data_IF_630196288386
#
_entry.id   IF_630196288386
#
_cell.length_a   1.000
_cell.length_b   1.000
_cell.length_c   1.000
_cell.angle_alpha   90.00
_cell.angle_beta   90.00
_cell.angle_gamma   90.00
#
_symmetry.space_group_name_H-M   'P 1'
#
loop_
_entity.id
_entity.type
_entity.pdbx_description
1 polymer ?
#
# COMPACT_ATOMS: atom_id res chain seq x y z
N UNK A 1 -23.63 6.82 -16.65
CA UNK A 1 -23.25 5.76 -15.55
C UNK A 1 -23.90 7.03 -14.70
N UNK A 2 -24.79 6.64 -13.34
CA UNK A 2 -25.56 7.42 -12.49
C UNK A 2 -23.76 7.55 -11.55
N UNK A 3 -24.11 8.95 -11.20
CA UNK A 3 -23.50 9.37 -10.20
C UNK A 3 -22.57 8.39 -8.67
N UNK A 4 -21.59 8.30 -8.24
CA UNK A 4 -21.45 7.29 -7.27
C UNK A 4 -21.51 8.50 -5.99
N UNK A 5 -22.07 7.65 -4.80
CA UNK A 5 -21.93 8.38 -3.32
C UNK A 5 -20.52 8.53 -3.12
N UNK A 6 -19.67 7.85 -3.21
CA UNK A 6 -18.49 7.36 -2.75
C UNK A 6 -17.31 6.85 -4.03
N UNK A 7 -16.06 6.84 -4.32
CA UNK A 7 -15.23 6.51 -4.90
C UNK A 7 -14.18 6.21 -3.68
N UNK A 8 -14.15 4.23 -3.95
CA UNK A 8 -12.57 4.14 -3.08
C UNK A 8 -11.23 4.21 -3.86
N UNK A 9 -10.38 4.40 -3.59
CA UNK A 9 -9.10 4.68 -4.35
C UNK A 9 -7.90 3.60 -3.73
N UNK A 10 -6.95 2.92 -4.67
CA UNK A 10 -5.94 1.97 -3.92
C UNK A 10 -4.86 3.31 -3.79
N UNK A 11 -4.07 2.47 -3.38
CA UNK A 11 -3.04 3.83 -2.90
C UNK A 11 -1.68 3.98 -3.82
N UNK A 12 -1.22 2.75 -3.80
CA UNK A 12 0.43 2.43 -3.95
C UNK A 12 -0.05 2.28 -6.04
N UNK A 13 0.59 2.76 -6.76
CA UNK A 13 0.16 2.79 -8.09
C UNK A 13 -0.64 3.04 -8.59
N UNK A 14 -1.69 4.01 -7.78
CA UNK A 14 -2.98 4.64 -8.03
C UNK A 14 -3.02 6.03 -7.27
N UNK A 15 -2.71 6.07 -6.21
CA UNK A 15 -2.51 7.67 -5.84
C UNK A 15 -0.96 8.06 -6.05
N UNK A 16 -0.12 7.59 -5.47
CA UNK A 16 1.33 7.65 -4.97
C UNK A 16 2.42 6.52 -5.85
N UNK A 17 3.42 6.69 -6.38
CA UNK A 17 4.09 5.45 -7.17
C UNK A 17 5.65 5.61 -5.95
N UNK A 18 6.71 4.11 -6.29
CA UNK A 18 7.52 4.52 -5.47
C UNK A 18 8.24 5.21 -6.53
N UNK A 19 9.40 6.40 -5.78
CA UNK A 19 10.53 6.95 -6.56
C UNK A 19 11.71 6.27 -6.84
N UNK A 20 12.04 5.86 -8.51
CA UNK A 20 12.82 4.98 -8.56
C UNK A 20 11.89 3.50 -8.68
N UNK A 21 12.70 2.78 -7.63
CA UNK A 21 12.45 1.05 -7.27
C UNK A 21 12.88 0.69 -6.09
N UNK A 22 11.84 0.33 -5.59
CA UNK A 22 12.23 -0.93 -3.92
C UNK A 22 13.43 -1.11 -3.94
N UNK A 23 14.44 -1.61 -4.91
CA UNK A 23 15.57 -2.51 -5.07
C UNK A 23 16.81 -0.88 -5.02
N UNK A 24 16.40 0.52 -5.70
CA UNK A 24 17.09 1.48 -5.88
C UNK A 24 17.02 2.57 -3.98
N UNK A 25 16.02 1.52 -3.74
CA UNK A 25 15.76 2.59 -2.13
C UNK A 25 16.81 1.68 -1.13
N UNK A 26 16.64 0.22 -1.20
CA UNK A 26 17.32 -0.82 -0.41
C UNK A 26 18.83 -0.31 -0.29
N UNK A 27 19.27 -0.67 -1.82
CA UNK A 27 20.29 -0.33 -2.40
C UNK A 27 21.16 0.54 -1.59
N UNK A 28 20.58 1.87 -1.73
CA UNK A 28 21.16 3.26 -1.29
C UNK A 28 21.08 2.68 0.42
N UNK A 29 19.77 2.51 0.90
CA UNK A 29 20.02 2.45 2.97
C UNK A 29 21.34 1.33 2.90
N UNK A 30 21.37 0.33 2.69
CA UNK A 30 22.17 -1.13 3.18
C UNK A 30 23.64 -0.47 2.83
N UNK A 31 23.78 0.24 1.62
CA UNK A 31 25.43 0.87 1.45
C UNK A 31 25.38 1.63 2.85
N UNK A 32 24.97 2.35 3.62
CA UNK A 32 25.07 3.22 4.75
C UNK A 32 24.96 2.03 6.16
N UNK A 33 25.01 1.10 5.57
CA UNK A 33 25.40 0.19 6.89
C UNK A 33 26.58 -0.65 6.10
N UNK A 34 27.22 -0.15 5.43
CA UNK A 34 28.75 -1.15 4.91
C UNK A 34 27.79 -2.07 3.59
N UNK A 35 26.64 -2.16 2.99
CA UNK A 35 26.62 -3.64 2.72
C UNK A 35 26.26 -3.28 1.23
N UNK A 36 26.71 -3.02 -0.32
CA UNK A 36 26.72 -2.83 -1.34
C UNK A 36 26.38 -3.81 -1.67
N UNK A 37 25.09 -3.69 -2.71
CA UNK A 37 24.50 -4.64 -3.61
C UNK A 37 23.91 -3.56 -4.93
N UNK A 38 23.89 -4.10 -5.69
CA UNK A 38 23.11 -3.55 -6.81
C UNK A 38 21.35 -3.35 -6.83
N UNK A 39 21.32 -2.26 -7.30
CA UNK A 39 19.58 -2.14 -7.34
C UNK A 39 18.50 -2.90 -7.92
N UNK A 40 19.28 -3.51 -9.12
CA UNK A 40 18.50 -4.23 -10.22
C UNK A 40 18.20 -5.58 -9.56
N UNK A 41 19.49 -5.83 -9.00
CA UNK A 41 19.35 -7.39 -8.33
C UNK A 41 18.34 -7.35 -7.30
N UNK A 42 18.63 -6.35 -6.16
CA UNK A 42 17.58 -5.87 -5.50
C UNK A 42 15.91 -6.11 -5.54
N UNK A 43 15.78 -5.26 -6.59
CA UNK A 43 14.62 -4.82 -7.16
C UNK A 43 13.99 -6.48 -7.98
N UNK A 44 14.68 -7.74 -8.58
CA UNK A 44 14.53 -8.36 -8.88
C UNK A 44 14.30 -9.59 -8.15
N UNK A 45 14.95 -9.55 -6.71
CA UNK A 45 14.33 -10.31 -6.07
C UNK A 45 12.95 -9.85 -4.95
N UNK A 46 13.02 -8.66 -5.06
CA UNK A 46 11.78 -8.00 -4.19
C UNK A 46 10.48 -8.48 -5.30
N UNK A 47 10.60 -8.44 -6.70
CA UNK A 47 9.64 -8.50 -7.50
C UNK A 47 9.25 -10.44 -7.59
N UNK A 48 9.94 -10.66 -7.40
CA UNK A 48 10.27 -12.42 -7.84
C UNK A 48 9.53 -12.94 -5.79
N UNK A 49 9.84 -12.10 -4.92
CA UNK A 49 9.55 -12.94 -3.62
C UNK A 49 7.97 -11.61 -2.92
N UNK A 50 7.78 -11.10 -3.29
CA UNK A 50 6.91 -9.98 -2.92
C UNK A 50 5.57 -10.69 -3.44
N UNK A 51 4.76 -11.38 -4.25
CA UNK A 51 3.70 -11.84 -4.92
C UNK A 51 3.81 -13.69 -4.60
N UNK A 52 4.97 -13.77 -3.62
CA UNK A 52 4.79 -14.92 -3.21
C UNK A 52 4.65 -14.89 -1.85
N UNK A 53 4.59 -13.65 -0.96
CA UNK A 53 4.51 -13.60 0.60
C UNK A 53 3.06 -13.79 0.93
N UNK A 54 2.82 -14.46 2.41
CA UNK A 54 1.62 -14.22 2.68
C UNK A 54 1.17 -12.96 2.73
N UNK A 55 -0.36 -13.00 2.65
CA UNK A 55 -1.06 -11.44 2.36
C UNK A 55 -0.54 -10.05 3.94
N UNK A 56 -0.20 -9.12 3.91
CA UNK A 56 -0.12 -8.14 4.92
C UNK A 56 -1.42 -8.12 5.41
N UNK A 57 -2.21 -9.03 6.61
CA UNK A 57 -3.45 -9.46 7.04
C UNK A 57 -3.45 -10.25 7.94
N UNK A 58 -3.73 -9.71 9.22
CA UNK A 58 -3.74 -10.68 10.44
C UNK A 58 -5.37 -10.51 10.88
N UNK A 59 -5.63 -11.66 10.92
CA UNK A 59 -7.37 -12.06 11.02
C UNK A 59 -7.34 -12.44 12.31
N UNK A 60 -8.48 -11.74 12.93
CA UNK A 60 -8.65 -12.24 14.82
C UNK A 60 -7.73 -11.89 15.75
N UNK A 61 -6.48 -10.64 15.03
CA UNK A 61 -5.46 -9.89 16.13
C UNK A 61 -6.42 -8.40 16.43
N UNK A 62 -5.46 -8.87 17.80
CA UNK A 62 -6.08 -7.39 18.70
C UNK A 62 -5.57 -6.14 18.04
N UNK A 63 -6.19 -5.24 18.19
CA UNK A 63 -5.75 -3.56 17.18
C UNK A 63 -4.07 -3.22 17.96
N UNK A 64 -4.07 -3.27 19.24
CA UNK A 64 -2.75 -2.70 19.67
C UNK A 64 -1.09 -3.98 19.09
N UNK A 65 -1.83 -5.52 19.08
CA UNK A 65 -0.79 -6.07 18.52
C UNK A 65 -0.55 -5.49 16.98
N UNK A 66 -1.20 -4.85 16.20
CA UNK A 66 -0.96 -5.13 14.60
C UNK A 66 0.54 -4.31 13.94
N UNK A 67 0.82 -3.37 14.76
CA UNK A 67 2.07 -2.76 14.96
C UNK A 67 3.53 -3.41 14.89
N UNK A 68 3.41 -4.20 15.19
CA UNK A 68 4.13 -5.68 15.68
C UNK A 68 4.40 -6.28 14.64
N UNK A 69 3.41 -6.81 14.51
CA UNK A 69 3.26 -7.77 13.08
C UNK A 69 3.39 -6.85 12.08
N UNK A 70 3.45 -6.09 11.44
CA UNK A 70 3.52 -5.49 10.17
C UNK A 70 4.87 -5.00 10.37
N UNK A 71 5.40 -4.85 11.27
CA UNK A 71 6.89 -4.35 11.40
C UNK A 71 7.78 -5.87 11.26
N UNK A 72 7.39 -6.85 11.93
CA UNK A 72 7.89 -8.23 11.74
C UNK A 72 7.47 -9.06 9.89
N UNK A 73 6.64 -8.29 9.74
CA UNK A 73 5.93 -9.04 8.01
C UNK A 73 6.92 -8.22 7.44
N UNK A 74 6.74 -7.03 7.13
CA UNK A 74 8.17 -6.05 6.43
C UNK A 74 9.42 -6.84 6.81
N UNK A 75 10.25 -6.98 7.66
CA UNK A 75 11.35 -7.35 8.21
C UNK A 75 12.00 -8.74 7.41
N UNK A 76 10.86 -9.98 7.76
CA UNK A 76 10.89 -10.79 7.11
C UNK A 76 11.08 -10.97 5.76
N UNK A 77 10.05 -10.33 4.58
CA UNK A 77 10.02 -9.98 3.45
C UNK A 77 11.79 -9.68 2.82
N UNK A 78 11.83 -8.50 3.71
CA UNK A 78 13.20 -7.81 3.50
C UNK A 78 14.32 -8.39 3.86
N UNK A 79 14.30 -9.69 4.85
CA UNK A 79 15.10 -10.39 5.34
C UNK A 79 15.40 -11.20 3.98
N UNK A 80 13.92 -11.60 3.38
CA UNK A 80 14.58 -13.24 2.32
C UNK A 80 14.61 -12.40 1.18
N UNK A 81 14.81 -10.60 0.68
CA UNK A 81 15.10 -10.28 -0.31
C UNK A 81 16.81 -10.67 -0.24
N UNK A 82 17.48 -10.54 1.31
CA UNK A 82 18.61 -9.67 1.24
C UNK A 82 19.62 -11.11 1.31
N UNK A 83 18.61 -12.19 1.56
CA UNK A 83 19.09 -13.41 2.18
C UNK A 83 18.77 -14.27 0.94
N UNK A 84 18.12 -14.21 -0.60
CA UNK A 84 18.01 -14.48 -1.65
C UNK A 84 19.30 -14.36 -2.62
N UNK A 85 20.06 -12.84 -2.34
CA UNK A 85 21.00 -12.45 -3.21
C UNK A 85 22.77 -13.26 -2.20
N UNK A 86 22.28 -13.36 -1.06
CA UNK A 86 23.29 -14.13 -0.20
C UNK A 86 24.37 -12.84 0.22
N UNK A 87 23.52 -11.76 0.88
CA UNK A 87 24.13 -10.42 1.87
C UNK A 87 23.06 -10.29 2.88
N UNK A 88 22.35 -10.93 3.26
CA UNK A 88 21.54 -11.17 4.76
C UNK A 88 22.87 -11.10 5.70
N UNK A 89 23.86 -11.90 5.93
CA UNK A 89 24.65 -12.63 6.86
C UNK A 89 26.28 -11.28 6.52
N UNK A 90 25.91 -9.96 5.70
CA UNK A 90 27.11 -9.45 5.50
C UNK A 90 26.69 -8.27 5.97
N UNK A 91 25.28 -8.01 7.09
CA UNK A 91 25.11 -6.87 7.40
C UNK A 91 25.31 -6.66 8.58
N UNK A 92 26.32 -5.86 9.28
CA UNK A 92 27.06 -5.82 10.80
C UNK A 92 25.59 -5.69 11.96
N UNK A 93 24.75 -5.17 11.39
CA UNK A 93 23.85 -5.15 12.29
C UNK A 93 22.50 -5.01 10.98
N UNK A 94 21.86 -5.70 10.89
CA UNK A 94 20.75 -5.99 10.22
C UNK A 94 19.18 -5.27 10.51
N UNK A 95 19.58 -5.50 11.94
CA UNK A 95 18.09 -4.85 12.59
C UNK A 95 17.65 -3.12 12.16
N UNK A 96 19.17 -3.24 12.93
CA UNK A 96 19.62 -1.47 12.55
C UNK A 96 19.34 -1.14 11.15
N UNK A 97 19.79 -1.44 10.09
CA UNK A 97 19.57 -1.26 8.86
C UNK A 97 17.63 -1.25 8.48
N UNK A 98 17.07 -2.43 8.75
CA UNK A 98 15.70 -2.60 8.59
C UNK A 98 14.69 -1.58 9.21
N UNK A 99 15.04 -1.06 10.41
CA UNK A 99 14.77 0.20 11.62
C UNK A 99 14.50 1.45 10.28
N UNK A 100 15.73 1.87 10.24
CA UNK A 100 15.87 2.86 9.15
C UNK A 100 14.98 2.57 8.09
N UNK A 101 15.17 1.46 7.18
CA UNK A 101 14.76 1.34 5.96
C UNK A 101 12.77 1.44 6.31
N UNK A 102 12.25 0.87 7.48
CA UNK A 102 11.28 0.74 7.57
C UNK A 102 10.24 2.19 7.89
N UNK A 103 11.44 2.75 8.58
CA UNK A 103 11.06 4.39 9.14
C UNK A 103 11.11 5.19 7.62
N UNK A 104 12.14 4.54 6.49
CA UNK A 104 12.26 5.53 6.06
C UNK A 104 10.93 5.93 4.97
N UNK A 105 10.46 4.57 4.21
CA UNK A 105 8.95 3.94 3.71
C UNK A 105 7.93 5.07 4.21
N UNK A 106 7.79 5.47 5.59
CA UNK A 106 6.63 5.74 6.49
C UNK A 106 6.64 8.04 5.95
N UNK A 107 7.61 8.30 5.24
CA UNK A 107 8.18 9.37 4.56
C UNK A 107 7.69 9.68 3.71
N UNK A 108 7.73 10.82 3.37
CA UNK A 108 7.20 11.08 1.33
C UNK A 108 8.45 10.89 0.68
N UNK A 109 9.56 10.73 1.11
CA UNK A 109 10.79 10.71 0.34
C UNK A 109 10.93 9.78 -0.56
N UNK A 110 10.53 8.11 -0.47
CA UNK A 110 10.41 7.12 -1.15
C UNK A 110 9.22 7.06 -1.81
N UNK A 111 8.00 8.15 -2.15
CA UNK A 111 6.95 8.26 -2.79
C UNK A 111 7.01 9.68 -3.76
N UNK A 112 6.37 9.62 -5.11
CA UNK A 112 5.89 10.31 -5.66
C UNK A 112 4.13 10.24 -6.09
N UNK A 113 3.86 11.68 -6.15
CA UNK A 113 2.39 11.87 -5.80
C UNK A 113 2.21 12.11 -7.58
N UNK A 114 1.42 11.12 -8.00
CA UNK A 114 0.88 11.53 -9.78
C UNK A 114 0.33 12.86 -9.89
N UNK A 115 0.62 13.67 -10.84
CA UNK A 115 -0.07 15.01 -11.09
C UNK A 115 -0.98 14.86 -11.14
N UNK A 116 -2.12 14.20 -11.70
CA UNK A 116 -3.57 14.40 -11.52
C UNK A 116 -4.08 13.90 -10.87
N UNK A 117 -3.84 13.42 -9.11
CA UNK A 117 -4.67 12.74 -8.19
C UNK A 117 -5.26 14.34 -7.29
N UNK A 118 -4.36 15.12 -7.24
CA UNK A 118 -4.63 16.31 -6.60
C UNK A 118 -6.37 17.13 -6.92
N UNK A 119 -5.66 17.11 -8.34
CA UNK A 119 -7.03 18.06 -9.54
C UNK A 119 -7.76 17.31 -9.61
N UNK A 120 -8.20 15.31 -9.79
CA UNK A 120 -9.22 14.70 -9.86
C UNK A 120 -9.75 14.49 -8.10
N UNK A 121 -9.34 14.28 -7.02
CA UNK A 121 -10.06 14.47 -6.04
C UNK A 121 -10.50 15.47 -5.71
N UNK A 122 -9.76 16.90 -5.48
CA UNK A 122 -10.72 18.22 -5.84
C UNK A 122 -12.34 18.00 -6.73
N UNK A 123 -11.92 17.94 -7.90
CA UNK A 123 -12.72 17.75 -8.23
C UNK A 123 -14.20 16.75 -7.94
N UNK A 124 -13.94 15.70 -7.62
CA UNK A 124 -14.90 15.10 -7.00
C UNK A 124 -15.32 15.41 -6.11
N UNK A 125 -15.08 15.95 -4.56
CA UNK A 125 -15.07 16.29 -3.58
C UNK A 125 -15.96 17.53 -3.67
N UNK A 126 -16.10 18.68 -4.87
CA UNK A 126 -16.69 19.41 -5.48
C UNK A 126 -18.34 19.17 -5.82
N UNK A 127 -18.19 18.07 -6.45
CA UNK A 127 -19.32 17.59 -6.62
C UNK A 127 -19.98 16.59 -5.76
N UNK A 128 -19.27 16.83 -4.07
CA UNK A 128 -20.22 15.75 -3.10
C UNK A 128 -19.82 14.44 -3.54
N UNK A 129 -18.89 14.15 -3.75
CA UNK A 129 -18.50 12.81 -3.53
C UNK A 129 -17.70 12.52 -2.72
N UNK A 130 -17.56 11.57 -1.99
CA UNK A 130 -17.39 10.94 -0.59
C UNK A 130 -15.91 10.17 -1.18
N UNK A 131 -14.95 10.03 -0.79
CA UNK A 131 -13.27 9.50 -1.12
C UNK A 131 -12.85 8.42 0.10
N UNK A 132 -12.50 7.37 -0.03
CA UNK A 132 -12.22 6.62 0.63
C UNK A 132 -10.50 5.40 0.07
N UNK A 133 -10.15 5.20 0.77
CA UNK A 133 -8.73 4.34 0.65
C UNK A 133 -8.96 3.21 1.12
N UNK A 134 -9.11 2.04 0.38
CA UNK A 134 -9.05 0.31 0.12
C UNK A 134 -7.43 0.21 -0.83
N UNK A 135 -6.66 -0.13 0.43
CA UNK A 135 -5.17 -0.65 0.21
C UNK A 135 -4.86 -2.07 1.03
N UNK A 136 -3.72 -2.84 -0.08
CA UNK A 136 -3.34 -3.79 0.70
C UNK A 136 -1.45 -3.19 1.35
N UNK A 137 -2.30 -2.54 2.59
CA UNK A 137 -0.91 -1.75 3.60
C UNK A 137 -0.89 -1.94 4.64
N UNK A 138 0.25 -1.52 5.42
CA UNK A 138 0.21 -1.17 6.85
C UNK A 138 -0.22 0.17 7.55
N UNK A 139 0.11 0.08 8.48
CA UNK A 139 -0.57 1.79 9.17
C UNK A 139 0.93 2.65 9.31
N UNK A 140 1.19 2.62 7.87
CA UNK A 140 2.59 3.73 8.10
C UNK A 140 1.79 4.28 6.75
N UNK A 141 0.44 3.93 5.80
CA UNK A 141 -0.20 5.16 5.29
C UNK A 141 -0.24 6.12 5.60
N UNK A 142 -1.41 6.19 7.10
CA UNK A 142 -1.27 7.54 7.54
C UNK A 142 -0.72 8.30 7.34
N UNK A 143 0.76 8.17 7.51
CA UNK A 143 1.80 9.06 7.63
C UNK A 143 2.21 9.82 6.55
N UNK A 144 2.55 8.78 5.47
CA UNK A 144 2.82 8.92 4.28
C UNK A 144 1.77 9.60 3.42
N UNK A 145 0.21 9.39 3.87
CA UNK A 145 -0.73 10.57 3.45
C UNK A 145 -1.04 11.99 3.88
N UNK A 146 -0.58 12.16 4.83
CA UNK A 146 0.12 13.39 5.77
C UNK A 146 1.20 13.85 4.98
N UNK A 147 1.97 13.47 5.23
CA UNK A 147 3.24 13.74 4.02
C UNK A 147 3.28 14.36 2.40
N UNK A 148 2.21 13.98 2.02
CA UNK A 148 2.17 13.76 0.30
C UNK A 148 0.52 14.89 0.51
N UNK A 149 -0.08 15.32 1.38
CA UNK A 149 -0.78 16.14 1.85
C UNK A 149 -2.39 15.98 1.11
N UNK A 150 -2.55 14.07 1.25
CA UNK A 150 -3.58 13.30 1.14
C UNK A 150 -4.83 13.56 1.98
N UNK A 151 -4.35 13.44 3.11
CA UNK A 151 -5.11 13.46 4.41
C UNK A 151 -6.00 14.08 4.64
N UNK A 152 -6.46 14.76 4.14
CA UNK A 152 -7.99 16.04 4.41
C UNK A 152 -8.66 15.28 2.95
N UNK A 153 -8.27 14.02 2.15
CA UNK A 153 -9.71 14.38 1.45
C UNK A 153 -10.45 13.11 1.63
N UNK A 154 -9.81 12.09 2.17
CA UNK A 154 -10.51 10.92 2.09
C UNK A 154 -11.10 10.63 3.68
N UNK A 155 -12.63 10.49 3.45
CA UNK A 155 -13.44 10.64 5.01
C UNK A 155 -13.02 9.39 5.56
N UNK A 156 -12.61 7.93 5.10
CA UNK A 156 -12.40 6.62 5.32
C UNK A 156 -10.70 6.37 4.91
N UNK A 157 -10.14 5.22 5.71
CA UNK A 157 -8.91 4.61 5.13
C UNK A 157 -9.27 3.60 5.33
N UNK A 158 -8.96 1.93 4.86
CA UNK A 158 -9.61 0.86 4.94
C UNK A 158 -8.09 -0.13 4.78
N UNK A 159 -7.51 -0.43 5.43
CA UNK A 159 -5.89 -1.17 5.07
C UNK A 159 -6.28 -2.92 5.68
N UNK A 160 -5.38 -3.45 4.92
CA UNK A 160 -5.03 -5.05 5.01
C UNK A 160 -4.85 -5.66 6.09
N UNK A 161 -4.00 -4.73 6.79
CA UNK A 161 -3.30 -5.12 8.40
C UNK A 161 -4.50 -4.71 9.03
N UNK A 162 -5.20 -3.94 9.07
CA UNK A 162 -6.42 -3.46 10.12
C UNK A 162 -7.62 -4.48 10.10
N UNK A 163 -7.85 -4.27 8.64
CA UNK A 163 -9.36 -5.46 8.63
C UNK A 163 -9.12 -7.03 8.26
N UNK A 164 -7.69 -7.59 8.63
CA UNK A 164 -7.59 -8.53 8.60
C UNK A 164 -7.35 -9.33 7.00
N UNK A 165 -8.01 -8.81 6.18
CA UNK A 165 -8.42 -9.11 5.00
C UNK A 165 -7.82 -8.20 3.90
N UNK A 166 -6.96 -8.62 3.09
CA UNK A 166 -6.64 -8.41 2.13
C UNK A 166 -6.66 -8.41 0.69
N UNK A 167 -7.17 -7.08 -0.26
CA UNK A 167 -7.50 -7.69 -1.48
C UNK A 167 -7.29 -8.62 -2.30
N UNK A 168 -7.76 -9.16 -3.24
CA UNK A 168 -9.44 -8.93 -3.62
C UNK A 168 -10.12 -9.91 -2.92
N UNK A 169 -9.96 -9.95 -1.35
CA UNK A 169 -10.54 -10.91 -0.42
C UNK A 169 -12.27 -9.88 -0.34
N UNK A 170 -13.20 -10.25 -0.05
CA UNK A 170 -14.43 -9.37 -0.48
C UNK A 170 -14.78 -8.74 1.32
N UNK A 171 -14.33 -8.98 2.41
CA UNK A 171 -13.87 -8.55 3.79
C UNK A 171 -13.78 -6.94 3.64
N UNK A 172 -12.56 -6.63 3.30
CA UNK A 172 -12.16 -5.75 3.36
C UNK A 172 -12.52 -4.23 2.16
N UNK A 173 -13.61 -5.08 1.57
CA UNK A 173 -14.70 -4.27 0.23
C UNK A 173 -15.79 -3.76 1.05
N UNK A 174 -16.38 -5.16 1.94
CA UNK A 174 -17.28 -4.74 2.72
C UNK A 174 -17.18 -4.12 3.96
N UNK A 175 -15.67 -3.49 4.69
CA UNK A 175 -15.64 -2.58 5.74
C UNK A 175 -15.39 -1.32 5.22
N UNK A 176 -15.37 -1.46 3.76
CA UNK A 176 -14.78 0.04 3.00
C UNK A 176 -16.16 0.64 3.02
N UNK A 177 -16.94 -0.32 2.26
CA UNK A 177 -19.07 0.15 2.42
C UNK A 177 -19.24 0.67 3.15
N UNK A 178 -19.35 -0.24 4.34
CA UNK A 178 -19.76 -0.06 5.82
C UNK A 178 -18.94 1.62 5.90
N UNK A 179 -17.83 1.55 6.16
CA UNK A 179 -17.88 2.85 6.69
C UNK A 179 -18.55 4.18 6.16
N UNK A 180 -19.19 3.89 4.84
CA UNK A 180 -19.82 4.97 4.15
C UNK A 180 -21.31 5.00 4.35
N UNK A 181 -21.35 4.22 5.01
CA UNK A 181 -23.02 3.56 4.71
C UNK A 181 -23.97 3.25 3.65
N UNK A 182 -23.21 2.69 2.67
CA UNK A 182 -23.59 2.77 1.14
C UNK A 182 -23.65 1.05 0.51
N UNK A 183 -24.19 0.92 -0.04
CA UNK A 183 -24.45 0.28 -1.05
C UNK A 183 -23.11 -0.43 -2.11
N UNK A 184 -23.24 -1.74 -2.73
CA UNK A 184 -22.17 -1.63 -3.78
C UNK A 184 -22.32 -1.16 -4.73
N UNK A 185 -23.58 -0.94 -5.19
CA UNK A 185 -24.04 0.12 -6.81
C UNK A 185 -23.84 0.91 -6.45
N UNK A 186 -24.19 1.87 -5.57
CA UNK A 186 -23.64 3.28 -4.99
C UNK A 186 -21.97 3.76 -5.10
N UNK A 187 -21.36 2.96 -5.30
CA UNK A 187 -19.48 2.78 -5.38
C UNK A 187 -18.87 2.68 -6.44
N UNK A 188 -17.74 3.44 -6.47
CA UNK A 188 -16.49 3.25 -7.38
C UNK A 188 -15.60 2.26 -6.75
N UNK A 189 -14.96 1.58 -7.43
CA UNK A 189 -13.21 1.39 -6.53
C UNK A 189 -12.34 2.18 -7.78
N UNK A 190 -11.35 2.46 -8.05
CA UNK A 190 -10.37 2.85 -8.58
C UNK A 190 -8.62 2.17 -8.35
N UNK A 191 -8.18 1.39 -9.42
CA UNK A 191 -6.68 0.54 -8.94
C UNK A 191 -6.29 0.56 -9.67
N UNK A 192 -4.91 -0.34 -10.22
CA UNK A 192 -3.94 -0.67 -10.63
C UNK A 192 -3.82 -2.19 -10.85
N UNK A 193 -4.31 -3.13 -10.29
CA UNK A 193 -4.05 -4.12 -10.28
C UNK A 193 -5.38 -4.79 -10.56
N UNK A 194 -5.62 -5.91 -11.60
CA UNK A 194 -6.59 -6.40 -12.43
C UNK A 194 -7.50 -7.30 -11.29
N UNK A 195 -6.70 -7.48 -10.77
CA UNK A 195 -7.06 -8.89 -9.38
C UNK A 195 -7.89 -8.15 -8.77
N UNK A 196 -6.99 -7.88 -7.47
CA UNK A 196 -7.02 -7.46 -6.53
C UNK A 196 -7.62 -6.20 -6.58
N UNK A 197 -7.75 -5.06 -7.18
CA UNK A 197 -8.79 -4.07 -7.44
C UNK A 197 -9.95 -3.96 -8.51
N UNK A 198 -9.60 -4.31 -9.60
CA UNK A 198 -10.86 -4.49 -10.53
C UNK A 198 -11.66 -5.77 -10.43
N UNK A 199 -11.14 -6.87 -10.16
CA UNK A 199 -11.84 -8.53 -9.92
C UNK A 199 -12.65 -8.76 -8.75
N UNK A 200 -11.62 -7.90 -7.71
CA UNK A 200 -11.71 -8.35 -6.36
C UNK A 200 -13.59 -6.88 -5.84
N UNK A 201 -13.66 -6.17 -6.81
CA UNK A 201 -14.62 -4.81 -6.43
C UNK A 201 -15.42 -5.17 -7.21
N UNK A 202 -15.71 -5.76 -8.44
CA UNK A 202 -16.41 -6.76 -9.79
C UNK A 202 -17.53 -7.40 -8.69
N UNK A 203 -16.13 -8.32 -7.81
CA UNK A 203 -17.33 -9.55 -7.36
C UNK A 203 -18.33 -9.13 -6.55
N UNK A 204 -18.44 -8.09 -5.67
CA UNK A 204 -19.09 -7.46 -5.10
C UNK A 204 -20.23 -6.23 -5.48
N UNK A 205 -20.04 -6.47 -7.05
CA UNK A 205 -21.00 -5.25 -7.99
C UNK A 205 -20.92 -3.99 -7.67
N UNK A 206 -19.54 -3.53 -6.93
CA UNK A 206 -18.83 -2.16 -7.49
C UNK A 206 -18.58 -1.99 -8.66
N UNK A 207 -18.99 -1.18 -8.96
CA UNK A 207 -18.09 -0.40 -10.63
C UNK A 207 -16.91 -0.03 -10.26
N UNK A 208 -16.02 -0.54 -11.09
CA UNK A 208 -14.47 -0.67 -11.13
C UNK A 208 -13.64 -0.48 -12.41
N UNK A 209 -12.96 0.25 -12.04
CA UNK A 209 -12.35 0.86 -13.18
C UNK A 209 -10.22 0.70 -12.88
N UNK A 210 -10.02 0.28 -13.78
CA UNK A 210 -8.44 0.20 -14.06
C UNK A 210 -7.40 1.23 -14.59
N UNK A 211 -6.54 1.65 -13.53
CA UNK A 211 -5.72 2.89 -14.10
C UNK A 211 -4.53 1.94 -14.20
N UNK A 212 -3.61 2.59 -15.49
CA UNK A 212 -2.38 2.26 -15.48
C UNK A 212 -1.46 3.65 -15.57
N UNK A 213 -0.56 3.40 -14.89
CA UNK A 213 0.49 4.16 -14.71
C UNK A 213 1.98 4.10 -15.05
#
# INVERSE_FOLDING_TARGET
MEKPQVIFLDAVGTLFGVKGSVGAIYSQIAADFGVEVAAESLEQSFLAIFPTSPPLAFPKVEPAQIPELEYRWWRSLTGAVFHNLGYLERFPDFEAFFGELYRHFATAEPWVLYEDVIPALRLWQIQGIELGIISNFDSRIYQVLAELGLEYFFRSITISSQTGAAKPDPEIFQIALQKHDCSPAQAWHIGDSKKEDYQGAKALGIEAFLIKR
#
